data_IF_548550665461
#
_entry.id   IF_548550665461
#
_cell.length_a   1.000
_cell.length_b   1.000
_cell.length_c   1.000
_cell.angle_alpha   90.00
_cell.angle_beta   90.00
_cell.angle_gamma   90.00
#
_symmetry.space_group_name_H-M   'P 1'
#
loop_
_entity.id
_entity.type
_entity.pdbx_description
1 polymer ?
#
# COMPACT_ATOMS: atom_id res chain seq x y z
N UNK A 1 9.80 23.91 -6.99
CA UNK A 1 11.00 23.08 -7.16
C UNK A 1 10.78 21.43 -5.88
N UNK A 2 10.56 20.65 -5.77
CA UNK A 2 10.83 19.91 -4.84
C UNK A 2 11.60 18.65 -4.96
N UNK A 3 12.30 17.68 -4.33
CA UNK A 3 12.80 17.11 -4.61
C UNK A 3 12.48 16.27 -3.25
N UNK A 4 13.19 14.77 -3.53
CA UNK A 4 13.07 13.67 -2.50
C UNK A 4 14.36 12.73 -2.29
N UNK A 5 14.68 12.58 -1.20
CA UNK A 5 15.92 11.97 -0.61
C UNK A 5 15.59 10.51 -0.46
N UNK A 6 15.83 9.81 -1.05
CA UNK A 6 15.41 7.74 -0.73
C UNK A 6 16.71 7.45 0.07
N UNK A 7 16.35 7.12 1.23
CA UNK A 7 17.70 5.74 1.76
C UNK A 7 17.14 4.32 2.01
N UNK A 8 17.99 3.73 1.51
CA UNK A 8 17.26 2.28 1.66
C UNK A 8 18.44 1.62 1.58
N UNK A 9 18.02 0.17 2.41
CA UNK A 9 18.85 -0.63 2.88
C UNK A 9 18.31 -1.93 2.92
N UNK A 10 18.81 -2.99 1.76
CA UNK A 10 17.92 -4.73 1.43
C UNK A 10 19.20 -5.46 2.25
N UNK A 11 18.71 -5.88 3.03
CA UNK A 11 19.06 -7.15 3.60
C UNK A 11 18.40 -8.50 3.62
N UNK A 12 19.41 -9.83 2.72
CA UNK A 12 18.76 -11.43 2.36
C UNK A 12 18.81 -11.83 4.54
N UNK A 13 17.89 -12.47 4.10
CA UNK A 13 16.68 -12.75 3.28
C UNK A 13 15.73 -11.76 3.94
N UNK A 14 15.13 -11.02 2.81
CA UNK A 14 14.03 -10.45 2.78
C UNK A 14 14.22 -9.13 3.61
N UNK A 15 14.76 -8.59 4.31
CA UNK A 15 14.46 -7.31 5.34
C UNK A 15 15.04 -5.99 4.10
N UNK A 16 13.87 -5.54 4.62
CA UNK A 16 14.10 -4.22 3.92
C UNK A 16 13.69 -2.68 4.67
N UNK A 17 14.06 -1.72 4.39
CA UNK A 17 14.11 -0.59 5.06
C UNK A 17 14.37 0.66 4.44
N UNK A 18 13.77 1.46 4.36
CA UNK A 18 13.40 2.79 3.19
C UNK A 18 13.23 3.92 4.10
N UNK A 19 13.73 5.21 3.83
CA UNK A 19 13.47 6.28 4.06
C UNK A 19 13.55 7.35 3.20
N UNK A 20 11.76 7.83 2.88
CA UNK A 20 11.69 8.86 2.05
C UNK A 20 11.62 10.33 2.76
N UNK A 21 12.64 10.94 2.49
CA UNK A 21 12.25 12.41 3.05
C UNK A 21 12.04 13.47 1.83
N UNK A 22 10.90 14.21 1.73
CA UNK A 22 10.89 15.19 0.99
C UNK A 22 10.22 16.59 1.51
N UNK A 23 11.45 17.54 0.14
CA UNK A 23 11.42 18.74 0.54
C UNK A 23 10.62 19.62 -0.70
N UNK A 24 9.77 20.24 -0.02
CA UNK A 24 8.65 21.22 -1.35
C UNK A 24 7.76 19.68 -1.99
N UNK A 25 7.63 18.90 -1.49
CA UNK A 25 6.51 17.44 -1.81
C UNK A 25 5.75 16.81 -0.73
N UNK A 26 4.80 16.65 -1.31
CA UNK A 26 4.08 16.08 -0.04
C UNK A 26 3.74 14.56 -1.02
N UNK A 27 2.82 13.65 -0.16
CA UNK A 27 1.99 12.32 -0.46
C UNK A 27 3.29 11.38 -0.99
N UNK A 28 4.02 11.48 -0.28
CA UNK A 28 5.66 10.38 0.17
C UNK A 28 4.80 8.73 -0.10
N UNK A 29 3.36 8.65 0.20
CA UNK A 29 2.87 7.25 0.41
C UNK A 29 2.48 6.86 -0.92
N UNK A 30 2.62 7.44 -1.88
CA UNK A 30 2.44 6.99 -3.20
C UNK A 30 3.76 6.21 -3.90
N UNK A 31 4.77 6.54 -3.33
CA UNK A 31 5.68 5.67 -3.92
C UNK A 31 6.10 4.48 -2.98
N UNK A 32 5.25 4.01 -2.24
CA UNK A 32 5.67 2.26 -1.76
C UNK A 32 4.09 1.89 -1.84
N UNK A 33 2.94 2.22 -2.12
CA UNK A 33 1.95 2.14 -2.00
C UNK A 33 1.12 1.17 -3.11
N UNK A 34 2.28 1.05 -4.04
CA UNK A 34 2.00 0.65 -5.07
C UNK A 34 0.50 0.63 -6.27
N UNK A 35 -0.08 1.56 -5.51
CA UNK A 35 -1.15 2.62 -6.41
C UNK A 35 -0.43 3.27 -7.92
N UNK A 36 -0.50 3.03 -9.00
CA UNK A 36 0.01 3.72 -10.12
C UNK A 36 -0.75 4.96 -10.27
N UNK A 37 -2.03 4.91 -9.88
CA UNK A 37 -2.73 6.30 -9.83
C UNK A 37 -2.31 6.81 -8.49
N UNK A 38 -1.97 6.96 -7.67
CA UNK A 38 -1.41 7.61 -6.76
C UNK A 38 0.01 8.62 -7.01
N UNK A 39 0.17 10.21 -7.19
CA UNK A 39 1.29 10.13 -7.65
C UNK A 39 1.73 11.37 -5.78
N UNK A 40 3.17 11.92 -6.27
CA UNK A 40 3.99 12.78 -5.11
C UNK A 40 3.26 13.99 -5.69
N UNK A 41 3.23 14.75 -4.71
CA UNK A 41 2.37 15.99 -5.40
C UNK A 41 3.34 17.47 -5.05
N UNK A 42 3.43 18.48 -5.63
CA UNK A 42 4.63 19.63 -5.71
C UNK A 42 3.97 20.90 -4.17
N UNK A 43 4.53 21.18 -3.16
CA UNK A 43 4.03 22.07 -2.54
C UNK A 43 4.85 23.02 -2.52
N UNK A 44 4.19 24.88 -2.57
CA UNK A 44 5.29 25.80 -2.85
C UNK A 44 6.13 25.57 -1.22
N UNK A 45 7.26 26.07 -1.94
CA UNK A 45 8.54 26.30 -1.29
C UNK A 45 9.82 24.94 -0.97
N UNK A 46 11.24 25.48 0.01
CA UNK A 46 12.46 24.51 -0.57
C UNK A 46 12.37 23.43 0.95
N UNK A 47 11.59 23.80 1.93
CA UNK A 47 11.79 22.91 3.16
C UNK A 47 11.01 21.58 3.54
N UNK A 48 11.51 21.20 4.51
CA UNK A 48 10.99 19.66 4.95
C UNK A 48 9.17 19.65 4.92
N UNK A 49 8.76 18.70 4.02
CA UNK A 49 7.31 18.74 4.37
C UNK A 49 6.72 17.27 4.89
N UNK A 50 7.43 16.45 4.78
CA UNK A 50 7.25 15.06 5.18
C UNK A 50 8.28 13.79 5.52
N UNK A 51 8.34 13.07 6.04
CA UNK A 51 9.70 11.72 6.22
C UNK A 51 8.11 10.65 6.12
N UNK A 52 8.48 9.80 5.31
CA UNK A 52 8.23 8.49 5.30
C UNK A 52 8.85 7.71 5.46
N UNK A 53 9.05 6.38 7.05
CA UNK A 53 9.45 5.22 7.02
C UNK A 53 8.67 4.22 6.91
N UNK A 54 9.53 2.93 5.91
CA UNK A 54 9.04 1.93 5.99
C UNK A 54 10.01 0.73 6.19
N UNK A 55 9.68 -0.19 7.38
CA UNK A 55 10.52 -1.50 7.26
C UNK A 55 9.46 -2.90 6.51
N UNK A 56 10.04 -3.85 5.89
CA UNK A 56 9.01 -4.50 5.63
C UNK A 56 10.13 -6.05 5.71
N UNK A 57 9.57 -7.37 5.74
CA UNK A 57 10.02 -8.67 5.69
C UNK A 57 9.62 -9.07 4.98
N UNK A 58 10.29 -9.50 3.58
CA UNK A 58 9.29 -10.23 2.72
C UNK A 58 10.28 -11.57 2.13
N UNK A 59 9.65 -12.51 2.95
CA UNK A 59 10.20 -13.89 2.67
C UNK A 59 9.23 -14.97 2.62
N UNK A 60 8.82 -15.90 1.67
CA UNK A 60 7.79 -16.47 1.47
C UNK A 60 8.38 -18.01 2.91
N UNK A 61 7.34 -18.14 3.58
CA UNK A 61 5.64 -17.62 3.41
C UNK A 61 5.47 -16.67 3.85
N UNK A 62 5.97 -15.88 4.87
CA UNK A 62 5.87 -14.87 4.91
C UNK A 62 5.65 -13.11 4.90
N UNK A 63 4.88 -12.29 4.77
CA UNK A 63 5.49 -10.93 4.35
C UNK A 63 5.18 -10.32 5.65
N UNK A 64 5.54 -8.90 5.92
CA UNK A 64 5.35 -8.39 7.38
C UNK A 64 5.98 -6.93 7.05
N UNK A 65 5.51 -6.03 7.18
CA UNK A 65 5.89 -3.99 7.55
C UNK A 65 5.21 -3.49 7.83
N UNK A 66 5.92 -2.23 7.77
CA UNK A 66 5.50 -0.73 9.14
C UNK A 66 5.39 0.10 8.02
N UNK A 67 4.88 1.36 7.82
CA UNK A 67 5.09 2.17 7.42
C UNK A 67 4.85 3.43 8.75
N UNK A 68 5.50 4.10 8.42
CA UNK A 68 5.42 5.66 9.37
C UNK A 68 5.56 6.79 8.54
N UNK A 69 4.64 7.92 8.27
CA UNK A 69 4.68 9.23 8.07
C UNK A 69 4.82 10.34 9.27
N UNK A 70 5.54 10.88 8.71
CA UNK A 70 5.95 11.86 10.04
C UNK A 70 5.46 13.57 8.47
N UNK A 71 4.86 14.96 8.99
CA UNK A 71 5.06 15.97 8.31
C UNK A 71 5.60 16.84 9.53
N UNK A 72 5.67 18.20 9.05
CA UNK A 72 5.86 19.21 9.53
C UNK A 72 5.19 19.27 11.00
N UNK A 73 3.99 18.50 11.71
CA UNK A 73 3.21 18.76 12.40
C UNK A 73 3.24 17.72 13.56
N UNK A 74 4.64 16.54 13.05
CA UNK A 74 4.83 15.29 13.27
C UNK A 74 3.95 14.07 12.94
N UNK A 75 4.04 13.23 13.72
CA UNK A 75 3.40 11.96 13.28
C UNK A 75 2.06 12.25 12.24
N UNK A 76 1.23 11.78 11.23
CA UNK A 76 0.68 12.05 10.71
C UNK A 76 -0.47 10.62 10.76
N UNK A 77 0.81 9.25 10.54
CA UNK A 77 -0.59 7.93 10.64
C UNK A 77 1.26 6.76 11.08
N UNK A 78 0.57 5.63 11.44
CA UNK A 78 1.11 4.77 11.17
C UNK A 78 0.71 3.28 10.67
N UNK A 79 1.52 2.44 10.09
CA UNK A 79 0.37 1.56 9.57
C UNK A 79 1.57 0.08 9.95
N UNK A 80 1.05 -1.46 9.64
CA UNK A 80 1.62 -2.13 10.32
C UNK A 80 0.76 -3.43 9.89
N UNK A 81 1.23 -4.23 8.96
CA UNK A 81 0.73 -5.15 8.29
C UNK A 81 1.33 -6.79 8.47
N UNK A 82 0.66 -7.70 8.35
CA UNK A 82 1.52 -9.18 8.17
C UNK A 82 0.69 -10.32 6.73
N UNK A 83 0.85 -10.62 6.59
CA UNK A 83 0.47 -11.31 5.53
C UNK A 83 1.36 -12.89 5.42
N UNK A 84 0.31 -13.96 5.35
CA UNK A 84 0.70 -15.65 4.96
C UNK A 84 0.71 -15.79 3.89
N UNK A 85 1.11 -16.90 2.93
CA UNK A 85 1.21 -17.47 1.81
C UNK A 85 1.35 -18.88 1.77
N UNK A 86 0.35 -19.62 1.39
CA UNK A 86 0.41 -20.83 1.31
C UNK A 86 0.37 -21.51 -0.21
N UNK A 87 1.19 -22.70 -0.74
CA UNK A 87 1.37 -23.65 -1.72
C UNK A 87 0.56 -23.79 -2.40
N UNK A 88 0.53 -24.27 -3.76
CA UNK A 88 -0.39 -24.26 -5.06
C UNK A 88 -2.04 -24.65 -4.89
N UNK A 89 -2.95 -23.57 -5.14
CA UNK A 89 -2.67 -22.65 -5.99
C UNK A 89 -2.53 -21.23 -4.68
N UNK A 90 -1.46 -20.38 -4.87
CA UNK A 90 -1.28 -19.19 -4.23
C UNK A 90 -2.15 -19.00 -3.32
N UNK A 91 -2.51 -18.76 -2.29
CA UNK A 91 -3.54 -18.31 -1.65
C UNK A 91 -2.46 -17.32 -0.41
N UNK A 92 -2.99 -15.81 -0.20
CA UNK A 92 -2.22 -15.26 0.52
C UNK A 92 -3.31 -14.61 1.80
N UNK A 93 -3.43 -14.83 2.93
CA UNK A 93 -4.11 -13.88 3.53
C UNK A 93 -3.23 -13.32 4.77
N UNK A 94 -3.83 -12.37 4.75
CA UNK A 94 -3.08 -11.22 5.48
C UNK A 94 -4.06 -9.81 6.46
N UNK A 95 -3.34 -9.14 7.44
CA UNK A 95 -4.14 -8.67 7.84
C UNK A 95 -3.41 -7.41 8.47
N UNK A 96 -3.98 -6.06 8.72
CA UNK A 96 -3.16 -5.10 9.10
C UNK A 96 -3.90 -3.73 9.44
N UNK A 97 -3.25 -2.71 10.23
CA UNK A 97 -3.94 -1.64 10.97
C UNK A 97 -3.33 -0.55 10.44
N UNK A 98 -4.12 0.77 10.77
CA UNK A 98 -3.50 2.27 10.39
C UNK A 98 -3.73 2.78 12.00
N UNK A 99 -3.24 3.08 12.51
CA UNK A 99 -3.19 4.37 13.45
C UNK A 99 -2.93 5.48 13.15
N UNK A 100 -3.79 6.50 13.48
CA UNK A 100 -3.91 8.04 13.06
C UNK A 100 -2.37 8.95 13.76
N UNK A 101 -2.33 10.33 13.61
CA UNK A 101 -1.73 10.97 14.48
C UNK A 101 -1.91 10.82 16.13
N UNK A 102 -2.68 10.87 16.25
CA UNK A 102 -2.94 10.50 17.77
C UNK A 102 -3.07 9.18 18.27
N UNK A 103 -2.52 8.19 17.49
CA UNK A 103 -2.38 6.76 17.85
C UNK A 103 -3.90 5.95 18.20
N UNK A 104 -4.85 6.84 17.81
CA UNK A 104 -5.84 5.71 17.45
C UNK A 104 -6.05 5.05 16.22
N UNK A 105 -6.90 4.48 16.44
CA UNK A 105 -7.21 3.40 15.18
C UNK A 105 -8.35 4.00 14.17
N UNK A 106 -6.92 4.32 13.03
CA UNK A 106 -8.17 5.26 11.68
C UNK A 106 -9.10 3.29 11.10
N UNK A 107 -7.85 2.79 10.49
CA UNK A 107 -8.29 1.62 10.27
C UNK A 107 -8.05 0.24 10.42
N UNK A 108 -8.71 -1.23 10.20
CA UNK A 108 -7.81 -1.95 10.23
C UNK A 108 -8.33 -2.69 9.04
N UNK A 109 -7.61 -3.77 8.00
CA UNK A 109 -7.93 -4.38 7.07
C UNK A 109 -7.53 -6.05 6.69
N UNK A 110 -8.89 -6.46 6.39
CA UNK A 110 -8.19 -8.23 6.10
C UNK A 110 -8.37 -8.04 4.33
N UNK A 111 -7.36 -9.23 3.99
CA UNK A 111 -6.98 -9.37 2.50
C UNK A 111 -7.13 -10.85 2.72
N UNK A 112 -7.31 -11.13 1.13
CA UNK A 112 -7.16 -12.04 0.68
C UNK A 112 -6.70 -12.38 -0.66
N UNK A 113 -5.80 -13.11 -1.02
CA UNK A 113 -5.63 -13.62 -2.78
C UNK A 113 -6.04 -14.63 -3.05
N UNK A 114 -5.35 -14.32 -3.97
CA UNK A 114 -5.77 -16.48 -4.54
C UNK A 114 -5.44 -15.93 -6.00
N UNK A 115 -3.95 -16.67 -6.00
CA UNK A 115 -3.58 -16.81 -7.70
C UNK A 115 -3.35 -18.13 -8.37
N UNK A 116 -4.16 -17.77 -9.48
CA UNK A 116 -4.34 -19.42 -10.49
C UNK A 116 -3.65 -18.36 -11.72
N UNK A 117 -2.14 -18.74 -12.21
CA UNK A 117 -1.34 -18.22 -13.06
C UNK A 117 -2.35 -18.50 -14.09
N UNK A 118 -2.82 -17.30 -15.22
CA UNK A 118 -1.77 -15.86 -14.84
C UNK A 118 -3.06 -15.02 -13.96
N UNK A 119 -3.76 -15.11 -13.28
CA UNK A 119 -4.97 -14.51 -12.36
C UNK A 119 -4.70 -14.49 -11.68
N UNK A 120 -4.63 -13.21 -10.69
CA UNK A 120 -5.21 -13.12 -9.12
C UNK A 120 -6.45 -11.98 -9.06
N UNK A 121 -6.74 -12.58 -7.83
CA UNK A 121 -8.11 -12.36 -7.36
C UNK A 121 -7.65 -11.99 -6.11
N UNK A 122 -7.63 -10.48 -5.65
CA UNK A 122 -7.97 -10.09 -4.06
C UNK A 122 -9.09 -9.23 -3.62
N UNK A 123 -9.57 -9.53 -2.35
CA UNK A 123 -10.35 -9.07 -1.79
C UNK A 123 -9.71 -8.36 -0.49
N UNK A 124 -9.99 -6.86 -0.43
CA UNK A 124 -9.54 -6.65 0.71
C UNK A 124 -10.78 -5.47 1.64
N UNK A 125 -11.11 -5.94 2.59
CA UNK A 125 -11.96 -5.75 3.56
C UNK A 125 -11.60 -4.56 4.72
N UNK A 126 -11.93 -3.15 4.71
CA UNK A 126 -12.02 -2.24 5.81
C UNK A 126 -12.32 -2.12 6.76
N UNK A 127 -12.83 -1.85 8.25
CA UNK A 127 -13.27 -2.12 9.04
C UNK A 127 -12.60 -0.70 10.18
N UNK A 128 -13.30 0.57 10.92
CA UNK A 128 -12.94 0.83 11.96
C UNK A 128 -13.77 0.52 13.47
N UNK A 129 -13.51 1.54 14.47
CA UNK A 129 -14.37 0.78 15.91
C UNK A 129 -16.08 0.85 15.54
N UNK A 130 -16.19 1.73 14.06
CA UNK A 130 -18.04 1.50 14.22
C UNK A 130 -18.51 0.45 12.91
N UNK A 131 -17.30 -0.51 12.54
CA UNK A 131 -18.14 -1.32 11.54
C UNK A 131 -17.25 -1.36 10.62
N UNK A 132 -17.75 -2.06 9.03
CA UNK A 132 -17.35 -1.74 8.04
C UNK A 132 -17.00 -0.35 7.27
N UNK A 133 -16.23 -0.18 6.92
CA UNK A 133 -15.69 0.73 5.81
C UNK A 133 -16.10 0.75 4.83
N UNK A 134 -15.01 -0.11 4.51
CA UNK A 134 -15.11 -0.34 2.61
C UNK A 134 -14.87 -1.79 2.57
N UNK A 135 -15.28 -2.14 1.07
CA UNK A 135 -14.20 -3.70 0.86
C UNK A 135 -14.28 -3.26 -1.24
N UNK A 136 -12.42 -3.26 -1.32
CA UNK A 136 -12.29 -3.32 -2.29
C UNK A 136 -12.14 -5.05 -2.92
N UNK A 137 -12.42 -5.32 -4.21
CA UNK A 137 -11.92 -6.66 -5.08
C UNK A 137 -11.53 -6.29 -6.14
N UNK A 138 -9.86 -6.85 -6.38
CA UNK A 138 -9.10 -6.36 -7.28
C UNK A 138 -8.45 -7.52 -7.94
N UNK A 139 -8.50 -7.39 -9.91
CA UNK A 139 -8.17 -8.69 -10.40
C UNK A 139 -6.90 -7.79 -11.35
N UNK A 140 -6.42 -9.20 -11.37
CA UNK A 140 -5.00 -8.92 -11.87
C UNK A 140 -4.19 -10.21 -12.82
N UNK A 141 -4.21 -9.61 -14.34
CA UNK A 141 -4.10 -10.71 -15.29
C UNK A 141 -2.64 -10.13 -15.53
N UNK A 142 -1.86 -11.10 -15.45
CA UNK A 142 -0.49 -11.03 -16.07
C UNK A 142 0.05 -12.29 -16.86
N UNK A 143 0.35 -11.71 -18.28
CA UNK A 143 0.47 -12.65 -19.23
C UNK A 143 1.89 -11.76 -20.14
N UNK A 144 2.92 -12.62 -20.49
CA UNK A 144 3.98 -12.25 -21.74
C UNK A 144 3.89 -10.65 -21.43
N UNK A 145 4.10 -9.60 -21.95
CA UNK A 145 3.78 -8.19 -21.86
C UNK A 145 3.00 -7.29 -21.41
N UNK A 146 1.28 -7.89 -21.53
CA UNK A 146 0.47 -7.80 -20.86
C UNK A 146 -0.35 -7.62 -19.51
N UNK A 147 -0.08 -6.50 -18.84
CA UNK A 147 -0.97 -6.22 -17.80
C UNK A 147 -1.85 -5.61 -17.75
N UNK A 148 -3.21 -6.41 -17.04
CA UNK A 148 -4.72 -6.01 -16.96
C UNK A 148 -4.96 -6.00 -15.94
N UNK A 149 -5.20 -4.99 -15.25
CA UNK A 149 -6.02 -4.87 -13.94
C UNK A 149 -7.35 -3.87 -13.64
N UNK A 150 -8.14 -4.70 -12.80
CA UNK A 150 -9.51 -4.20 -12.25
C UNK A 150 -9.28 -3.93 -11.20
N UNK A 151 -10.11 -2.77 -10.68
CA UNK A 151 -10.29 -2.48 -9.33
C UNK A 151 -11.82 -1.93 -8.77
N UNK A 152 -12.13 -2.64 -7.87
CA UNK A 152 -13.63 -2.23 -7.43
C UNK A 152 -14.09 -1.44 -6.12
N UNK A 153 -13.77 -0.53 -5.63
CA UNK A 153 -14.29 -0.16 -4.34
C UNK A 153 -15.90 0.24 -4.27
N UNK A 154 -16.39 -0.26 -3.04
CA UNK A 154 -17.80 -0.17 -2.31
C UNK A 154 -17.81 0.21 -0.75
N UNK A 155 -18.86 0.68 -0.65
CA UNK A 155 -19.28 0.83 1.05
C UNK A 155 -20.30 0.81 0.89
N UNK A 156 -21.38 0.95 2.48
CA UNK A 156 -22.65 0.74 2.13
C UNK A 156 -23.37 1.50 1.78
N UNK A 157 -22.87 3.03 1.14
CA UNK A 157 -23.56 3.97 0.23
C UNK A 157 -23.66 3.46 -1.02
N UNK A 158 -22.59 2.37 -1.55
CA UNK A 158 -22.85 2.02 -2.66
C UNK A 158 -21.50 1.90 -3.47
N UNK A 159 -21.32 2.03 -5.06
CA UNK A 159 -20.45 1.91 -5.60
C UNK A 159 -19.78 3.23 -5.63
N UNK A 160 -18.44 3.61 -4.91
CA UNK A 160 -17.24 4.31 -4.39
C UNK A 160 -16.31 4.89 -5.59
N UNK A 161 -16.01 3.68 -6.68
CA UNK A 161 -14.85 3.66 -7.38
C UNK A 161 -15.04 2.40 -8.54
N UNK A 162 -14.33 2.66 -9.67
CA UNK A 162 -14.71 1.29 -10.25
C UNK A 162 -13.15 2.11 -11.90
N UNK A 163 -12.36 0.94 -11.34
CA UNK A 163 -10.83 1.56 -12.49
C UNK A 163 -10.96 0.24 -13.22
N UNK A 164 -10.47 0.45 -14.77
CA UNK A 164 -9.99 -0.82 -15.33
C UNK A 164 -8.63 0.03 -16.21
N UNK A 165 -7.89 -1.15 -16.14
CA UNK A 165 -6.92 -0.70 -17.09
C UNK A 165 -5.75 -1.54 -17.48
N UNK A 166 -4.64 -0.98 -18.08
CA UNK A 166 -3.72 -1.74 -18.58
C UNK A 166 -2.17 -1.24 -18.72
N UNK A 167 -1.32 -1.98 -18.99
CA UNK A 167 0.02 -1.74 -19.23
C UNK A 167 0.19 -2.48 -19.89
N UNK A 168 1.38 -2.14 -21.03
CA UNK A 168 2.18 -2.86 -22.25
C UNK A 168 3.86 -2.58 -21.92
N UNK A 169 4.49 -3.59 -21.21
CA UNK A 169 5.92 -3.56 -21.48
C UNK A 169 6.91 -3.61 -22.84
N UNK A 170 7.63 -2.52 -23.54
CA UNK A 170 8.13 -2.82 -24.96
C UNK A 170 9.00 -3.11 -24.84
#
# INVERSE_FOLDING_TARGET
MGFILDLGFGGTPGFLARSLTGFGVTNLYALIDGDPWTEVVLVPGWWFEEELLHFAYVAPPLSAYTTWLFTWAGLSFGELGVSYTFGPPEVEIGAGFRLDASLALAWAKLWLSVTIDPVTVRSTTAFDFFGFLWQEISLEIRFSRVFLYSRTLFDLSGLQELRVGFELAF
#
